data_IF_655821637376
#
_entry.id   IF_655821637376
#
_cell.length_a   1.000
_cell.length_b   1.000
_cell.length_c   1.000
_cell.angle_alpha   90.00
_cell.angle_beta   90.00
_cell.angle_gamma   90.00
#
_symmetry.space_group_name_H-M   'P 1'
#
loop_
_entity.id
_entity.type
_entity.pdbx_description
1 polymer ?
#
# COMPACT_ATOMS: atom_id res chain seq x y z
N UNK A 1 16.77 -32.95 -11.49
CA UNK A 1 15.88 -32.81 -11.29
C UNK A 1 15.40 -32.11 -9.83
N UNK A 2 15.72 -32.40 -8.63
CA UNK A 2 15.97 -32.13 -7.44
C UNK A 2 16.60 -30.65 -7.20
N UNK A 3 17.54 -30.08 -7.77
CA UNK A 3 18.27 -28.84 -7.75
C UNK A 3 17.01 -27.89 -7.85
N UNK A 4 16.64 -27.91 -9.04
CA UNK A 4 15.70 -27.05 -9.58
C UNK A 4 14.28 -26.28 -8.47
N UNK A 5 14.09 -27.76 -7.54
CA UNK A 5 12.88 -27.44 -6.64
C UNK A 5 13.57 -26.83 -5.16
N UNK A 6 14.93 -27.35 -5.29
CA UNK A 6 15.59 -26.71 -4.08
C UNK A 6 15.91 -24.92 -3.98
N UNK A 7 16.66 -24.43 -5.14
CA UNK A 7 16.43 -23.57 -5.45
C UNK A 7 15.46 -22.56 -5.92
N UNK A 8 13.93 -23.05 -6.36
CA UNK A 8 13.35 -22.46 -5.95
C UNK A 8 12.58 -22.23 -4.36
N UNK A 9 12.64 -22.61 -3.81
CA UNK A 9 11.96 -23.25 -2.31
C UNK A 9 13.15 -22.17 -1.59
N UNK A 10 14.05 -21.69 -1.75
CA UNK A 10 14.95 -20.78 -1.11
C UNK A 10 14.57 -19.32 -1.85
N UNK A 11 14.36 -18.99 -2.92
CA UNK A 11 14.36 -18.19 -3.48
C UNK A 11 12.68 -17.49 -2.97
N UNK A 12 11.53 -18.37 -2.74
CA UNK A 12 10.34 -17.84 -2.25
C UNK A 12 10.74 -18.03 -0.54
N UNK A 13 11.59 -18.50 -0.07
CA UNK A 13 11.24 -18.31 1.44
C UNK A 13 12.16 -16.98 1.52
N UNK A 14 12.98 -16.28 0.96
CA UNK A 14 14.02 -15.19 0.57
C UNK A 14 13.04 -14.22 0.41
N UNK A 15 12.24 -14.22 -0.49
CA UNK A 15 10.70 -13.73 -0.90
C UNK A 15 9.62 -13.04 0.24
N UNK A 16 9.28 -14.33 0.74
CA UNK A 16 8.38 -14.60 2.19
C UNK A 16 9.25 -13.54 3.51
N UNK A 17 10.47 -13.46 3.27
CA UNK A 17 10.82 -12.99 4.58
C UNK A 17 10.94 -11.36 4.27
N UNK A 18 11.60 -11.01 2.91
CA UNK A 18 11.44 -9.26 2.44
C UNK A 18 10.09 -8.91 2.39
N UNK A 19 9.25 -10.21 2.15
CA UNK A 19 7.63 -9.28 2.17
C UNK A 19 7.19 -8.91 3.24
N UNK A 20 7.35 -9.93 4.80
CA UNK A 20 7.21 -9.67 6.22
C UNK A 20 7.55 -8.37 6.56
N UNK A 21 9.02 -8.49 6.08
CA UNK A 21 9.65 -7.11 6.20
C UNK A 21 9.03 -5.78 5.96
N UNK A 22 8.78 -5.88 4.21
CA UNK A 22 8.29 -4.80 3.92
C UNK A 22 6.57 -4.47 4.61
N UNK A 23 5.91 -5.67 5.10
CA UNK A 23 4.95 -5.03 5.46
C UNK A 23 4.74 -5.04 6.86
N UNK A 24 5.83 -5.12 7.78
CA UNK A 24 5.61 -4.62 9.07
C UNK A 24 6.35 -3.05 8.72
N UNK A 25 6.90 -2.60 8.06
CA UNK A 25 7.70 -1.27 7.90
C UNK A 25 6.44 -0.47 7.29
N UNK A 26 5.39 -1.35 6.20
CA UNK A 26 4.54 -0.60 5.64
C UNK A 26 3.35 -0.09 6.78
N UNK A 27 2.93 -1.03 7.65
CA UNK A 27 2.23 -1.17 8.76
C UNK A 27 2.45 0.16 10.01
N UNK A 28 4.00 0.44 10.08
CA UNK A 28 4.25 1.41 10.50
C UNK A 28 4.68 3.00 10.27
N UNK A 29 4.31 2.81 8.72
CA UNK A 29 3.96 4.11 8.19
C UNK A 29 3.09 5.03 7.70
N UNK A 30 3.01 5.81 8.10
CA UNK A 30 1.83 7.23 7.42
C UNK A 30 2.12 7.79 6.16
N UNK A 31 1.32 7.14 5.34
CA UNK A 31 1.32 7.94 3.92
C UNK A 31 0.34 9.13 4.12
N UNK A 32 0.45 10.45 4.20
CA UNK A 32 -0.07 11.64 3.80
C UNK A 32 -0.75 11.83 2.14
N UNK A 33 -1.53 11.68 1.88
CA UNK A 33 -1.86 12.24 0.55
C UNK A 33 -2.42 13.57 0.44
N UNK A 34 -1.96 14.97 -0.35
CA UNK A 34 -2.26 15.76 0.17
C UNK A 34 -2.69 15.82 -1.72
N UNK A 35 -4.22 16.34 -1.17
CA UNK A 35 -5.10 16.45 -1.94
C UNK A 35 -6.04 17.94 -2.35
N UNK A 36 -6.32 18.50 -3.22
CA UNK A 36 -7.27 19.69 -3.79
C UNK A 36 -8.79 18.97 -3.15
N UNK A 37 -8.78 19.51 -2.07
CA UNK A 37 -9.92 19.59 -1.28
C UNK A 37 -11.09 20.81 -1.23
N UNK A 38 -12.30 20.68 -1.42
CA UNK A 38 -13.47 21.65 -1.16
C UNK A 38 -13.76 21.61 -0.01
N UNK A 39 -14.41 23.32 0.62
CA UNK A 39 -14.27 23.33 1.82
C UNK A 39 -15.57 23.08 2.97
N UNK A 40 -16.54 21.78 2.36
CA UNK A 40 -17.51 20.63 2.46
C UNK A 40 -16.42 19.48 2.82
N UNK A 41 -14.81 19.40 2.43
CA UNK A 41 -14.26 18.42 2.95
C UNK A 41 -14.11 17.04 2.09
N UNK A 42 -15.00 17.56 0.55
CA UNK A 42 -14.73 16.94 -0.45
C UNK A 42 -13.68 16.77 -1.50
N UNK A 43 -13.02 15.71 -1.13
CA UNK A 43 -12.09 16.02 -2.85
C UNK A 43 -12.65 16.51 -4.00
N UNK A 44 -11.77 17.26 -4.53
CA UNK A 44 -12.49 17.73 -6.34
C UNK A 44 -11.91 16.24 -6.94
N UNK A 45 -11.08 15.64 -6.42
CA UNK A 45 -10.67 13.94 -6.73
C UNK A 45 -11.39 12.73 -6.38
N UNK A 46 -10.68 11.73 -6.65
CA UNK A 46 -10.71 10.59 -5.84
C UNK A 46 -9.42 9.84 -5.42
N UNK A 47 -8.97 8.95 -4.58
CA UNK A 47 -7.93 8.75 -3.76
C UNK A 47 -8.44 7.61 -4.70
N UNK A 48 -7.80 6.86 -5.84
CA UNK A 48 -7.85 5.71 -5.74
C UNK A 48 -6.54 4.48 -5.63
N UNK A 49 -6.79 3.16 -6.18
CA UNK A 49 -5.85 2.12 -5.11
C UNK A 49 -4.42 2.65 -6.20
N UNK A 50 -4.78 2.94 -7.34
CA UNK A 50 -3.45 3.48 -8.25
C UNK A 50 -2.63 4.65 -7.50
N UNK A 51 -3.32 5.31 -6.98
CA UNK A 51 -2.75 6.90 -6.28
C UNK A 51 -1.77 6.32 -4.85
N UNK A 52 -2.62 5.37 -4.18
CA UNK A 52 -2.63 4.76 -2.87
C UNK A 52 -1.46 4.05 -3.21
N UNK A 53 -1.17 3.00 -4.58
CA UNK A 53 0.19 2.14 -4.93
C UNK A 53 1.11 2.96 -5.19
N UNK A 54 0.99 4.27 -5.82
CA UNK A 54 1.99 5.47 -6.46
C UNK A 54 2.38 5.95 -4.86
N UNK A 55 2.03 6.28 -3.81
CA UNK A 55 2.30 6.66 -2.68
C UNK A 55 2.91 5.98 -1.97
N UNK A 56 2.77 4.66 -2.00
CA UNK A 56 3.17 3.65 -1.41
C UNK A 56 4.56 3.63 -1.71
N UNK A 57 5.36 3.14 -3.28
CA UNK A 57 6.01 3.29 -3.83
C UNK A 57 6.69 4.76 -3.70
N UNK A 58 6.11 5.48 -3.62
CA UNK A 58 7.06 6.87 -3.25
C UNK A 58 7.91 7.10 -2.03
N UNK A 59 6.76 6.75 -1.21
CA UNK A 59 7.53 6.78 0.10
C UNK A 59 8.80 5.71 0.75
N UNK A 60 8.15 3.78 0.13
CA UNK A 60 9.42 3.18 0.75
C UNK A 60 9.91 2.36 -0.87
N UNK A 61 9.63 2.95 -1.48
CA UNK A 61 10.15 2.37 -2.59
C UNK A 61 9.80 0.47 -3.02
N UNK A 62 8.40 0.52 -2.44
CA UNK A 62 7.94 -0.97 -2.19
C UNK A 62 6.59 -0.87 -3.68
N UNK A 63 7.09 -1.97 -4.58
CA UNK A 63 6.02 -1.80 -5.71
C UNK A 63 4.95 -3.03 -5.13
N UNK A 64 3.79 -1.99 -5.00
CA UNK A 64 2.52 -3.08 -4.66
C UNK A 64 1.90 -3.08 -5.76
N UNK A 65 0.93 -3.88 -6.28
CA UNK A 65 -0.40 -4.36 -7.32
C UNK A 65 -1.35 -3.72 -6.85
N UNK A 66 -2.39 -2.71 -7.37
CA UNK A 66 -3.48 -2.03 -7.32
C UNK A 66 -4.42 -3.68 -6.71
N UNK A 67 -4.51 -4.48 -7.31
CA UNK A 67 -5.20 -5.79 -6.72
C UNK A 67 -4.95 -6.36 -5.59
N UNK A 68 -3.80 -5.56 -5.00
CA UNK A 68 -3.59 -6.51 -3.69
C UNK A 68 -3.77 -5.55 -2.21
N UNK A 69 -4.59 -3.92 -3.01
CA UNK A 69 -4.73 -2.97 -2.36
C UNK A 69 -6.14 -3.21 -1.64
N UNK A 70 -6.73 -3.72 -0.73
CA UNK A 70 -8.07 -3.69 -0.20
C UNK A 70 -8.34 -2.37 0.03
N UNK A 71 -9.23 -2.00 -1.24
CA UNK A 71 -9.82 -0.56 -1.00
C UNK A 71 -11.66 -0.70 -1.62
N UNK A 72 -12.37 -0.60 -1.02
CA UNK A 72 -13.30 -1.10 -1.41
C UNK A 72 -14.13 0.11 -2.04
N UNK A 73 -14.23 0.90 -1.59
CA UNK A 73 -14.50 2.46 -1.72
C UNK A 73 -13.26 3.49 -1.88
N UNK A 74 -13.29 4.21 -3.46
CA UNK A 74 -12.38 4.99 -3.89
C UNK A 74 -12.78 6.48 -2.35
N UNK A 75 -11.55 6.99 -1.95
CA UNK A 75 -11.93 8.32 -1.15
C UNK A 75 -12.14 9.58 -1.55
N UNK A 76 -13.46 9.88 -1.30
CA UNK A 76 -13.71 11.10 -1.68
C UNK A 76 -13.52 12.55 -0.83
N UNK A 77 -13.32 12.11 0.48
CA UNK A 77 -13.44 13.21 2.01
C UNK A 77 -11.52 12.91 2.19
N UNK A 78 -11.70 14.36 2.94
CA UNK A 78 -10.27 14.72 3.85
C UNK A 78 -10.43 13.49 4.75
N UNK A 79 -9.77 12.94 5.25
CA UNK A 79 -10.00 12.37 6.41
C UNK A 79 -8.53 10.59 6.59
N UNK A 80 -8.49 10.27 7.89
CA UNK A 80 -7.72 9.23 8.11
C UNK A 80 -8.06 7.99 7.52
N UNK A 81 -7.68 6.79 6.47
CA UNK A 81 -8.43 5.75 6.25
C UNK A 81 -7.00 4.57 7.07
N UNK A 82 -7.43 3.73 7.18
CA UNK A 82 -6.62 2.38 7.10
C UNK A 82 -6.91 1.61 6.31
N UNK A 83 -5.94 1.82 5.20
CA UNK A 83 -6.19 0.58 3.90
C UNK A 83 -5.54 -0.59 4.40
N UNK A 84 -5.46 -2.09 3.76
CA UNK A 84 -4.88 -3.12 4.17
C UNK A 84 -4.17 -3.39 2.81
N UNK A 85 -3.29 -3.27 2.88
CA UNK A 85 -2.00 -3.64 1.54
C UNK A 85 -1.67 -5.00 1.75
N UNK A 86 -2.05 -6.26 1.11
CA UNK A 86 -1.51 -7.43 0.76
C UNK A 86 0.05 -7.43 -0.60
N UNK A 87 1.31 -7.72 0.56
CA UNK A 87 2.51 -7.87 -0.60
C UNK A 87 2.65 -8.95 -0.95
N UNK A 88 3.60 -9.62 -1.96
CA UNK A 88 4.09 -10.37 -2.33
C UNK A 88 4.29 -11.37 -1.44
N UNK A 89 3.94 -12.95 -1.51
CA UNK A 89 4.53 -13.56 -0.49
C UNK A 89 3.45 -13.92 0.70
N UNK A 90 2.26 -13.08 0.64
CA UNK A 90 0.96 -13.61 1.38
C UNK A 90 1.04 -12.50 3.07
N UNK A 91 2.06 -11.92 3.12
CA UNK A 91 1.77 -10.91 4.19
C UNK A 91 1.15 -9.42 3.72
N UNK A 92 -0.05 -9.38 4.90
CA UNK A 92 -1.00 -8.37 5.15
C UNK A 92 -0.45 -7.07 5.80
N UNK A 93 -0.44 -6.18 5.36
CA UNK A 93 0.15 -4.71 6.11
C UNK A 93 -1.05 -3.16 5.89
N UNK A 94 -1.35 -3.31 7.47
CA UNK A 94 -2.18 -2.13 7.03
C UNK A 94 -1.30 -0.67 7.34
N UNK A 95 -1.70 -0.49 6.37
CA UNK A 95 -1.47 1.49 6.05
C UNK A 95 -2.22 2.59 6.44
N UNK A 96 -1.78 3.01 7.44
CA UNK A 96 -2.67 4.71 7.40
C UNK A 96 -2.61 5.36 6.46
N UNK A 97 -2.97 5.80 6.13
CA UNK A 97 -3.58 6.52 4.90
C UNK A 97 -4.25 8.34 5.59
N UNK A 98 -3.82 9.15 5.79
CA UNK A 98 -4.36 10.55 5.88
C UNK A 98 -4.63 11.22 4.35
N UNK A 99 -5.40 11.61 4.19
CA UNK A 99 -6.03 12.53 3.32
C UNK A 99 -6.17 14.31 3.66
N UNK A 100 -5.31 14.94 3.18
CA UNK A 100 -5.11 16.18 3.70
C UNK A 100 -5.27 17.06 2.34
N UNK A 101 -5.91 18.40 2.86
CA UNK A 101 -6.55 19.29 1.83
C UNK A 101 -4.78 19.95 1.60
N UNK A 102 -4.57 19.78 0.39
CA UNK A 102 -3.85 20.82 -0.12
C UNK A 102 -4.31 22.41 -0.86
N UNK A 103 -3.66 23.11 0.23
CA UNK A 103 -4.39 24.50 -0.19
C UNK A 103 -3.63 25.85 -0.91
#
# INVERSE_FOLDING_TARGET
>A
AIRRKEAAEKAEREAIARAKENASLLSKTVLTINHRAGDDGKLYGSVTTKEIADAIRDARGIKVDRKKIRLDVPIHQVGTYMIDVEVAGGAIASVKTIVAEEK
#
